data_IF_961497816117
#
_entry.id   IF_961497816117
#
_cell.length_a   1.000
_cell.length_b   1.000
_cell.length_c   1.000
_cell.angle_alpha   90.00
_cell.angle_beta   90.00
_cell.angle_gamma   90.00
#
_symmetry.space_group_name_H-M   'P 1'
#
loop_
_entity.id
_entity.type
_entity.pdbx_description
1 polymer ?
#
# COMPACT_ATOMS: atom_id res chain seq x y z
N UNK A 1 48.44 -4.55 -51.81
CA UNK A 1 47.45 -3.80 -51.39
C UNK A 1 46.76 -4.25 -50.31
N UNK A 2 46.96 -3.23 -48.83
CA UNK A 2 47.95 -2.21 -48.49
C UNK A 2 47.48 -1.94 -47.55
N UNK A 3 47.98 -1.76 -45.79
CA UNK A 3 49.88 -1.98 -45.68
C UNK A 3 49.25 -2.12 -44.07
N UNK A 4 50.17 -2.64 -43.31
CA UNK A 4 50.99 -2.39 -41.90
C UNK A 4 51.54 -1.38 -41.67
N UNK A 5 51.46 -0.40 -40.40
CA UNK A 5 52.10 0.66 -40.23
C UNK A 5 52.71 0.93 -38.39
N UNK A 6 53.57 0.51 -37.93
CA UNK A 6 53.56 1.01 -36.55
C UNK A 6 54.76 2.51 -36.91
N UNK A 7 55.40 2.91 -35.64
CA UNK A 7 56.25 4.02 -35.56
C UNK A 7 56.31 5.12 -36.06
N UNK A 8 57.00 6.54 -35.63
CA UNK A 8 57.79 6.86 -34.27
C UNK A 8 56.84 8.10 -33.58
N UNK A 9 57.26 8.14 -32.03
CA UNK A 9 58.54 8.87 -31.35
C UNK A 9 58.82 9.94 -31.65
N UNK A 10 59.14 10.49 -30.70
CA UNK A 10 59.91 11.60 -29.93
C UNK A 10 59.40 13.56 -30.51
N UNK A 11 58.90 14.40 -29.49
CA UNK A 11 59.98 14.62 -28.57
C UNK A 11 59.76 15.11 -27.19
N UNK A 12 60.95 15.32 -26.59
CA UNK A 12 61.30 16.23 -25.70
C UNK A 12 60.51 17.09 -24.41
N UNK A 13 60.97 17.14 -23.65
CA UNK A 13 60.80 18.09 -22.05
C UNK A 13 61.18 19.41 -22.20
N UNK A 14 60.28 20.83 -22.13
CA UNK A 14 61.41 21.42 -20.87
C UNK A 14 60.61 22.11 -19.68
N UNK A 15 61.21 22.05 -18.67
CA UNK A 15 60.76 22.48 -17.57
C UNK A 15 60.66 24.11 -17.15
N UNK A 16 59.69 24.19 -15.91
CA UNK A 16 59.22 25.51 -15.76
C UNK A 16 58.66 25.73 -14.60
N UNK A 17 58.82 26.45 -13.41
CA UNK A 17 58.00 25.72 -12.51
C UNK A 17 58.06 27.82 -11.52
N UNK A 18 56.70 28.27 -10.76
CA UNK A 18 56.24 28.54 -9.71
C UNK A 18 55.90 28.99 -9.04
N UNK A 19 55.20 28.55 -7.68
CA UNK A 19 54.58 29.70 -6.88
C UNK A 19 53.02 29.73 -7.26
N UNK A 20 51.76 29.65 -6.27
CA UNK A 20 50.66 30.08 -6.22
C UNK A 20 50.10 29.42 -5.42
N UNK A 21 49.72 29.43 -4.09
CA UNK A 21 49.28 28.86 -2.83
C UNK A 21 47.99 29.27 -2.68
N UNK A 22 46.57 28.99 -2.69
CA UNK A 22 45.81 28.79 -1.31
C UNK A 22 44.57 28.08 -1.48
N UNK A 23 44.08 27.24 -0.58
CA UNK A 23 42.66 27.14 -0.02
C UNK A 23 41.97 26.49 -1.11
N UNK A 24 41.11 24.84 -0.57
CA UNK A 24 40.02 24.52 -1.26
C UNK A 24 39.75 23.00 -0.46
N UNK A 25 40.15 23.14 0.52
CA UNK A 25 40.15 21.33 1.23
C UNK A 25 39.27 19.90 0.32
N UNK A 26 40.39 18.99 0.19
CA UNK A 26 39.68 17.79 0.64
C UNK A 26 40.58 16.94 1.30
N UNK A 27 40.26 16.48 2.03
CA UNK A 27 40.73 14.71 2.68
C UNK A 27 39.92 14.09 3.50
N UNK A 28 39.40 12.90 3.32
CA UNK A 28 38.93 11.76 4.16
C UNK A 28 37.75 12.31 4.71
N UNK A 29 37.59 11.10 5.39
CA UNK A 29 37.83 9.69 6.22
C UNK A 29 36.52 8.49 6.61
N UNK A 30 37.10 7.29 6.41
CA UNK A 30 37.35 6.33 7.24
C UNK A 30 35.81 5.64 8.43
N UNK A 31 34.81 4.46 8.03
CA UNK A 31 35.08 3.40 8.69
C UNK A 31 34.76 2.06 8.47
N UNK A 32 34.84 1.18 7.85
CA UNK A 32 33.95 -0.19 7.85
C UNK A 32 34.32 -0.88 9.16
N UNK A 33 32.81 -1.65 9.81
CA UNK A 33 33.37 -1.60 11.52
C UNK A 33 32.19 -3.36 11.21
N UNK A 34 32.71 -4.31 11.88
CA UNK A 34 32.12 -5.57 12.58
C UNK A 34 30.57 -5.55 12.60
N UNK A 35 30.15 -7.25 11.84
CA UNK A 35 31.17 -8.55 12.05
C UNK A 35 30.67 -9.63 12.82
N UNK A 36 29.40 -9.63 12.89
CA UNK A 36 29.16 -10.96 14.33
C UNK A 36 30.12 -10.56 15.87
N UNK A 37 28.94 -11.17 16.96
CA UNK A 37 28.18 -12.23 17.52
C UNK A 37 26.95 -11.66 18.29
N UNK A 38 26.04 -12.41 19.12
CA UNK A 38 26.13 -13.41 19.56
C UNK A 38 24.46 -14.43 19.93
N UNK A 39 24.73 -15.17 20.55
CA UNK A 39 22.85 -16.17 21.10
C UNK A 39 22.23 -15.53 22.00
N UNK A 40 21.42 -15.19 22.66
CA UNK A 40 20.42 -15.87 22.80
C UNK A 40 19.86 -14.89 24.32
N UNK A 41 18.85 -14.45 24.56
CA UNK A 41 17.89 -14.42 25.34
C UNK A 41 16.57 -14.42 25.52
N UNK A 42 15.95 -15.46 26.34
CA UNK A 42 14.49 -15.09 26.30
C UNK A 42 13.81 -14.84 27.35
N UNK A 43 12.41 -13.40 27.11
CA UNK A 43 12.25 -12.87 28.33
C UNK A 43 11.01 -12.90 28.00
N UNK A 44 10.14 -13.32 28.55
CA UNK A 44 8.62 -12.75 28.81
C UNK A 44 8.01 -11.73 28.86
N UNK A 45 7.86 -10.82 28.30
CA UNK A 45 7.09 -9.65 28.37
C UNK A 45 5.59 -9.74 28.64
N UNK A 46 4.84 -9.02 29.14
CA UNK A 46 3.59 -9.19 29.03
C UNK A 46 2.93 -8.59 27.83
N UNK A 47 1.98 -8.66 27.35
CA UNK A 47 0.69 -8.47 25.90
C UNK A 47 0.98 -7.06 25.52
N UNK A 48 2.27 -6.72 25.11
CA UNK A 48 1.83 -5.04 24.98
C UNK A 48 2.98 -4.04 24.07
N UNK A 49 3.52 -4.82 23.66
CA UNK A 49 4.44 -4.61 22.35
C UNK A 49 3.95 -5.18 21.09
N UNK A 50 3.11 -4.48 20.36
CA UNK A 50 3.83 -4.43 19.06
C UNK A 50 4.69 -4.18 18.04
N UNK A 51 5.31 -5.14 18.29
CA UNK A 51 6.62 -5.17 16.94
C UNK A 51 6.11 -4.97 15.70
N UNK A 52 6.46 -3.66 15.37
CA UNK A 52 5.87 -3.37 13.75
C UNK A 52 7.05 -3.89 13.05
N UNK A 53 7.43 -5.18 12.54
CA UNK A 53 8.59 -6.12 12.56
C UNK A 53 7.63 -6.40 10.73
N UNK A 54 7.57 -4.77 10.38
CA UNK A 54 7.38 -4.35 8.93
C UNK A 54 9.35 -4.95 7.94
N UNK A 55 9.21 -6.10 7.94
CA UNK A 55 10.06 -6.38 6.88
C UNK A 55 9.49 -6.08 5.16
N UNK A 56 8.68 -4.96 5.47
CA UNK A 56 8.52 -4.15 4.20
C UNK A 56 9.59 -4.35 3.05
N UNK A 57 9.43 -5.35 2.15
CA UNK A 57 11.38 -5.34 1.41
C UNK A 57 11.35 -3.89 0.62
N UNK A 58 12.64 -2.99 0.93
CA UNK A 58 12.17 -1.30 1.05
C UNK A 58 12.52 -0.55 -0.04
N UNK A 59 11.35 -0.57 -0.40
CA UNK A 59 10.95 0.24 -1.74
C UNK A 59 11.03 1.49 -1.58
N UNK A 60 11.95 2.54 -0.95
CA UNK A 60 12.25 4.11 -0.81
C UNK A 60 11.46 4.62 0.21
N UNK A 61 10.72 4.20 1.57
CA UNK A 61 10.77 4.72 2.48
C UNK A 61 11.14 5.95 2.93
N UNK A 62 11.44 6.96 2.25
CA UNK A 62 11.76 8.11 2.84
C UNK A 62 10.47 9.47 2.97
N UNK A 63 9.23 9.36 3.37
CA UNK A 63 8.18 9.64 3.84
C UNK A 63 8.43 10.34 5.37
N UNK A 64 9.31 11.01 5.60
CA UNK A 64 8.89 11.56 6.98
C UNK A 64 8.21 12.88 6.73
N UNK A 65 7.14 12.29 7.58
CA UNK A 65 5.83 13.31 7.69
C UNK A 65 6.18 14.81 8.36
N UNK A 66 6.94 15.72 7.67
CA UNK A 66 7.20 16.78 8.09
C UNK A 66 5.69 17.61 7.09
N UNK A 67 5.27 18.42 8.27
CA UNK A 67 4.08 19.22 7.69
C UNK A 67 4.96 20.72 7.16
N UNK A 68 5.56 20.49 6.16
CA UNK A 68 6.28 21.42 6.03
C UNK A 68 5.18 22.98 5.48
N UNK A 69 5.21 24.06 6.33
CA UNK A 69 4.43 24.80 5.53
C UNK A 69 4.88 25.58 3.72
N UNK A 70 4.13 25.31 2.85
CA UNK A 70 4.56 25.22 1.17
C UNK A 70 4.90 27.25 1.38
N UNK A 71 6.46 27.00 1.20
CA UNK A 71 6.99 28.16 0.68
C UNK A 71 6.57 28.90 -0.98
N UNK A 72 5.90 29.34 -1.12
CA UNK A 72 5.12 29.96 -2.71
C UNK A 72 5.77 29.99 -3.58
N UNK A 73 5.53 28.79 -4.40
CA UNK A 73 5.69 28.74 -6.02
C UNK A 73 4.04 28.63 -6.18
N UNK A 74 2.95 29.22 -6.99
CA UNK A 74 1.72 29.12 -6.88
C UNK A 74 2.15 28.32 -8.37
N UNK A 75 2.11 27.06 -8.27
CA UNK A 75 1.46 25.74 -9.64
C UNK A 75 0.41 25.99 -9.78
N UNK A 76 -0.71 26.36 -10.78
CA UNK A 76 -2.02 26.02 -10.97
C UNK A 76 -2.20 24.87 -10.54
N UNK A 77 -3.49 24.10 -9.94
CA UNK A 77 -3.77 23.12 -9.61
C UNK A 77 -4.25 22.58 -10.89
N UNK A 78 -3.38 21.65 -11.63
CA UNK A 78 -3.82 21.35 -12.81
C UNK A 78 -4.56 19.94 -12.37
N UNK A 79 -5.74 20.33 -13.53
CA UNK A 79 -6.41 19.00 -13.36
C UNK A 79 -5.97 17.58 -13.68
N UNK A 80 -6.35 16.53 -13.16
CA UNK A 80 -5.72 15.31 -13.17
C UNK A 80 -5.64 14.82 -15.28
N UNK A 81 -4.78 14.35 -15.69
CA UNK A 81 -4.67 14.17 -17.07
C UNK A 81 -4.94 11.78 -16.56
N UNK A 82 -5.41 11.58 -17.59
CA UNK A 82 -5.13 10.47 -17.90
C UNK A 82 -4.25 9.49 -17.33
N UNK A 83 -3.05 10.22 -17.67
CA UNK A 83 -1.88 9.72 -17.03
C UNK A 83 -1.81 9.68 -15.61
N UNK A 84 -2.60 10.77 -14.50
CA UNK A 84 -2.59 10.71 -13.02
C UNK A 84 -4.01 9.47 -13.20
N UNK A 85 -4.61 9.68 -13.47
CA UNK A 85 -5.71 8.21 -13.44
C UNK A 85 -5.41 7.14 -12.96
N UNK A 86 -4.27 6.57 -14.24
CA UNK A 86 -3.91 5.52 -14.65
C UNK A 86 -2.45 5.30 -13.55
N UNK A 87 -1.94 5.92 -12.66
CA UNK A 87 -1.19 5.81 -11.65
C UNK A 87 -1.81 5.30 -10.61
N UNK A 88 -3.22 6.48 -10.17
CA UNK A 88 -4.44 5.81 -8.94
C UNK A 88 -4.36 4.74 -9.12
N UNK A 89 -5.05 3.97 -10.65
CA UNK A 89 -5.41 2.88 -10.39
C UNK A 89 -4.27 1.52 -10.03
N UNK A 90 -3.52 2.13 -10.16
CA UNK A 90 -1.92 1.20 -10.13
C UNK A 90 -1.54 1.24 -8.31
N UNK A 91 -1.57 2.60 -8.25
CA UNK A 91 -1.69 2.82 -6.39
C UNK A 91 -2.44 1.81 -5.59
N UNK A 92 -4.10 1.98 -5.91
CA UNK A 92 -5.04 1.62 -5.32
C UNK A 92 -4.45 -0.14 -5.34
N UNK A 93 -4.43 -0.59 -6.47
CA UNK A 93 -4.24 -1.95 -7.04
C UNK A 93 -3.22 -2.73 -6.44
N UNK A 94 -2.21 -1.79 -5.94
CA UNK A 94 -0.92 -2.17 -5.41
C UNK A 94 -1.34 -2.10 -3.60
N UNK A 95 -1.93 -1.86 -2.94
CA UNK A 95 -2.65 -1.25 -1.57
C UNK A 95 -3.76 -2.49 -1.33
N UNK A 96 -4.71 -2.56 -1.82
CA UNK A 96 -5.48 -3.73 -1.62
C UNK A 96 -4.61 -5.01 -1.57
N UNK A 97 -3.48 -5.23 -2.46
CA UNK A 97 -2.47 -6.60 -2.35
C UNK A 97 -2.01 -6.30 -0.93
N UNK A 98 -1.24 -4.85 -0.65
CA UNK A 98 -0.70 -4.70 0.68
C UNK A 98 -1.59 -5.07 2.02
N UNK A 99 -2.78 -4.59 1.96
CA UNK A 99 -3.84 -4.73 3.13
C UNK A 99 -4.21 -6.13 3.18
N UNK A 100 -4.82 -6.81 1.84
CA UNK A 100 -5.00 -8.44 2.54
C UNK A 100 -3.39 -8.97 2.63
N UNK A 101 -2.52 -8.60 2.16
CA UNK A 101 -1.16 -9.37 2.68
C UNK A 101 -0.93 -9.11 3.89
N UNK A 102 -1.38 -7.79 4.89
CA UNK A 102 -0.90 -7.41 6.09
C UNK A 102 -2.20 -7.81 7.27
N UNK A 103 -3.21 -8.40 6.94
CA UNK A 103 -4.22 -9.06 7.14
C UNK A 103 -4.02 -10.43 8.22
N UNK A 104 -3.54 -11.12 6.29
CA UNK A 104 -2.81 -12.37 6.58
C UNK A 104 -1.65 -12.51 7.28
N UNK A 105 -0.65 -11.36 7.66
CA UNK A 105 0.72 -11.85 8.69
C UNK A 105 -0.24 -11.06 10.25
N UNK A 106 -1.16 -10.32 10.14
CA UNK A 106 -1.78 -9.66 11.29
C UNK A 106 -2.53 -11.02 11.98
N UNK A 107 -3.16 -12.25 11.70
CA UNK A 107 -3.78 -13.04 11.79
C UNK A 107 -3.09 -14.12 11.94
N UNK A 108 -1.87 -14.61 11.44
CA UNK A 108 -0.81 -15.31 11.64
C UNK A 108 0.09 -15.13 13.05
N UNK A 109 0.39 -13.53 13.25
CA UNK A 109 1.09 -13.09 14.67
C UNK A 109 0.16 -13.68 15.48
N UNK A 110 -0.92 -13.17 15.81
CA UNK A 110 -1.87 -13.53 16.79
C UNK A 110 -2.19 -15.27 16.92
N UNK A 111 -2.16 -15.99 16.38
CA UNK A 111 -2.26 -17.59 16.38
C UNK A 111 -2.99 -18.16 15.89
N UNK A 112 -3.54 -17.08 14.72
CA UNK A 112 -5.15 -17.39 14.84
C UNK A 112 -4.94 -17.81 12.78
N UNK A 113 -5.95 -18.45 12.14
CA UNK A 113 -5.44 -19.33 10.97
C UNK A 113 -6.28 -18.14 10.00
N UNK A 114 -5.63 -17.72 9.18
CA UNK A 114 -6.20 -16.66 7.58
C UNK A 114 -7.32 -17.66 6.96
N UNK A 115 -8.39 -16.96 6.78
CA UNK A 115 -9.10 -17.79 5.69
C UNK A 115 -8.71 -18.08 4.65
N UNK A 116 -9.01 -18.89 3.73
CA UNK A 116 -8.41 -19.63 2.64
C UNK A 116 -8.96 -18.43 1.26
N UNK A 117 -8.30 -18.21 0.75
CA UNK A 117 -8.38 -17.14 -0.13
C UNK A 117 -9.57 -17.65 -1.31
N UNK A 118 -10.78 -17.20 -1.25
CA UNK A 118 -11.86 -17.52 -2.53
C UNK A 118 -11.59 -17.41 -3.75
N UNK A 119 -12.41 -18.20 -4.66
CA UNK A 119 -12.72 -17.77 -5.68
C UNK A 119 -14.02 -16.66 -6.10
N UNK A 120 -13.61 -15.76 -6.90
CA UNK A 120 -15.00 -14.90 -7.24
C UNK A 120 -15.22 -15.12 -8.53
N UNK A 121 -16.08 -14.14 -9.53
CA UNK A 121 -16.83 -14.38 -10.27
C UNK A 121 -17.59 -13.00 -10.68
N UNK A 122 -17.24 -11.97 -11.80
CA UNK A 122 -18.51 -11.13 -12.17
C UNK A 122 -17.25 -10.12 -12.32
N UNK A 123 -16.17 -10.29 -12.02
CA UNK A 123 -15.11 -8.68 -11.65
C UNK A 123 -15.20 -7.82 -12.40
N UNK A 124 -14.06 -8.52 -13.38
CA UNK A 124 -14.18 -8.04 -15.00
C UNK A 124 -15.33 -6.74 -15.63
N UNK A 125 -15.18 -5.89 -15.96
CA UNK A 125 -16.11 -4.84 -16.36
C UNK A 125 -16.02 -4.33 -17.73
N UNK A 126 -16.99 -4.05 -18.21
CA UNK A 126 -16.84 -3.86 -19.97
C UNK A 126 -16.22 -2.75 -20.47
N UNK A 127 -16.27 -1.57 -19.72
CA UNK A 127 -16.17 -0.46 -19.78
C UNK A 127 -15.61 0.00 -18.69
N UNK A 128 -14.64 1.55 -19.53
CA UNK A 128 -13.70 1.97 -17.83
C UNK A 128 -15.00 2.36 -17.02
N UNK A 129 -15.83 3.41 -17.28
CA UNK A 129 -17.35 3.94 -16.23
C UNK A 129 -17.78 2.53 -16.02
N UNK A 130 -17.74 1.61 -16.10
CA UNK A 130 -18.59 0.31 -15.17
C UNK A 130 -17.63 0.01 -14.16
N UNK A 131 -16.24 0.26 -14.38
CA UNK A 131 -14.93 -0.29 -13.66
C UNK A 131 -14.73 1.03 -12.58
N UNK A 132 -14.99 1.88 -12.80
CA UNK A 132 -15.11 3.38 -11.84
C UNK A 132 -16.32 3.51 -10.85
N UNK A 133 -17.60 2.97 -11.56
CA UNK A 133 -18.67 2.75 -10.59
C UNK A 133 -18.81 1.50 -9.51
N UNK A 134 -18.29 0.63 -10.09
CA UNK A 134 -17.97 -0.78 -9.42
C UNK A 134 -16.85 -0.73 -8.44
N UNK A 135 -15.69 -0.51 -8.70
CA UNK A 135 -14.77 0.52 -7.73
C UNK A 135 -14.99 1.14 -6.54
N UNK A 136 -15.39 2.20 -6.92
CA UNK A 136 -16.51 3.34 -5.97
C UNK A 136 -17.35 2.72 -5.11
N UNK A 137 -17.94 1.55 -5.43
CA UNK A 137 -18.67 1.01 -4.55
C UNK A 137 -18.47 -0.02 -3.73
N UNK A 138 -17.34 -0.75 -4.38
CA UNK A 138 -15.91 -1.56 -3.48
C UNK A 138 -15.77 -0.64 -1.93
N UNK A 139 -14.72 0.18 -2.58
CA UNK A 139 -13.87 1.08 -1.61
C UNK A 139 -14.83 1.91 -0.77
N UNK A 140 -15.87 2.66 -0.85
CA UNK A 140 -17.45 2.46 0.08
C UNK A 140 -17.69 1.85 1.00
N UNK A 141 -17.68 0.25 0.35
CA UNK A 141 -18.35 -0.29 1.35
C UNK A 141 -17.19 -1.07 2.34
N UNK A 142 -15.61 -1.09 1.96
CA UNK A 142 -14.93 -1.62 2.81
C UNK A 142 -14.58 -0.57 4.13
N UNK A 143 -14.19 0.51 3.35
CA UNK A 143 -14.35 1.87 4.45
C UNK A 143 -15.86 1.90 5.04
N UNK A 144 -16.57 1.39 4.62
CA UNK A 144 -18.08 0.76 5.58
C UNK A 144 -17.63 -0.26 6.70
N UNK A 145 -16.74 -1.22 6.19
CA UNK A 145 -16.86 -2.31 6.51
C UNK A 145 -15.46 -2.61 7.80
N UNK A 146 -14.55 -1.72 7.80
CA UNK A 146 -13.55 -0.89 8.74
C UNK A 146 -14.09 -0.33 9.82
N UNK A 147 -14.73 0.91 9.16
CA UNK A 147 -16.01 1.13 10.32
C UNK A 147 -16.55 0.22 10.95
N UNK A 148 -17.05 -0.71 10.52
CA UNK A 148 -17.91 -2.28 11.67
C UNK A 148 -16.62 -2.77 12.27
N UNK A 149 -15.85 -2.79 11.76
CA UNK A 149 -14.29 -3.73 12.77
C UNK A 149 -14.09 -2.56 13.77
N UNK A 150 -14.04 -1.43 13.53
CA UNK A 150 -13.76 -0.06 14.76
C UNK A 150 -15.08 0.19 15.74
N UNK A 151 -16.05 -0.20 14.84
CA UNK A 151 -17.07 -0.59 16.07
C UNK A 151 -16.74 -1.73 17.16
N UNK A 152 -16.36 -2.84 16.83
CA UNK A 152 -16.38 -4.02 17.92
C UNK A 152 -15.75 -4.76 17.86
N UNK A 153 -13.75 -4.70 17.57
CA UNK A 153 -12.84 -4.63 17.79
C UNK A 153 -12.38 -4.04 19.47
N UNK A 154 -11.65 -5.56 19.93
CA UNK A 154 -11.40 -5.20 21.63
C UNK A 154 -9.70 -5.10 21.52
N UNK A 155 -8.95 -5.16 20.64
CA UNK A 155 -7.10 -5.16 20.88
C UNK A 155 -6.98 -3.87 19.92
N UNK A 156 -6.67 -3.07 21.12
CA UNK A 156 -6.11 -1.55 20.36
C UNK A 156 -5.03 -2.11 19.12
N UNK A 157 -3.91 -2.67 19.23
CA UNK A 157 -3.37 -3.08 18.47
C UNK A 157 -4.27 -2.73 16.93
N UNK A 158 -5.09 -3.96 16.83
CA UNK A 158 -6.46 -4.00 15.74
C UNK A 158 -7.09 -2.60 15.37
N UNK A 159 -7.43 -1.91 16.77
CA UNK A 159 -8.33 -1.01 16.02
C UNK A 159 -7.62 0.02 15.28
N UNK A 160 -6.11 0.16 15.64
CA UNK A 160 -5.55 1.41 15.35
C UNK A 160 -5.14 0.59 13.28
N UNK A 161 -4.67 -1.00 13.46
CA UNK A 161 -4.86 -1.31 12.17
C UNK A 161 -5.63 -1.02 11.50
N UNK A 162 -6.64 -1.57 11.75
CA UNK A 162 -8.25 -1.62 11.16
C UNK A 162 -8.49 0.27 10.57
N UNK A 163 -8.39 1.51 11.70
CA UNK A 163 -8.18 2.67 11.37
C UNK A 163 -7.32 3.28 10.41
N UNK A 164 -6.12 2.43 10.01
CA UNK A 164 -5.09 3.17 8.95
C UNK A 164 -5.34 2.25 7.68
N UNK A 165 -6.10 1.46 7.81
CA UNK A 165 -6.78 0.55 6.31
C UNK A 165 -7.45 1.69 6.05
N UNK A 166 -9.06 1.90 6.46
CA UNK A 166 -10.08 3.21 6.80
C UNK A 166 -9.62 4.24 5.94
N UNK A 167 -8.46 4.48 6.71
CA UNK A 167 -7.86 6.03 6.29
C UNK A 167 -7.47 6.15 4.56
N UNK A 168 -7.16 4.63 4.07
CA UNK A 168 -6.78 4.63 2.76
C UNK A 168 -8.08 4.31 1.63
N UNK A 169 -8.66 3.39 2.30
CA UNK A 169 -10.65 3.33 1.67
C UNK A 169 -10.95 4.10 1.72
N UNK A 170 -10.77 5.73 2.31
CA UNK A 170 -12.13 6.67 2.28
C UNK A 170 -11.04 7.59 1.17
N UNK A 171 -9.60 7.13 0.90
CA UNK A 171 -9.31 8.30 0.07
C UNK A 171 -9.21 7.92 -1.23
N UNK A 172 -9.20 6.16 -1.47
CA UNK A 172 -9.70 5.82 -2.90
C UNK A 172 -10.99 6.26 -3.27
N UNK A 173 -11.86 5.85 -2.39
CA UNK A 173 -13.62 6.17 -2.61
C UNK A 173 -13.12 7.50 -2.71
N UNK A 174 -12.95 8.68 -2.11
CA UNK A 174 -12.71 10.41 -2.19
C UNK A 174 -12.36 10.47 -3.75
N UNK A 175 -11.10 9.87 -4.28
CA UNK A 175 -10.42 9.69 -5.76
C UNK A 175 -11.65 9.48 -6.78
N UNK A 176 -12.34 8.04 -6.46
CA UNK A 176 -13.21 7.90 -7.63
C UNK A 176 -14.80 8.64 -7.48
N UNK A 177 -14.97 9.50 -6.29
CA UNK A 177 -16.12 10.14 -6.18
C UNK A 177 -15.82 11.68 -7.23
N UNK A 178 -14.51 12.02 -7.45
CA UNK A 178 -14.10 12.87 -8.19
C UNK A 178 -13.77 12.77 -9.35
N UNK A 179 -13.40 11.65 -9.66
CA UNK A 179 -13.32 11.12 -10.85
C UNK A 179 -14.82 10.84 -11.60
N UNK A 180 -15.73 10.39 -11.11
CA UNK A 180 -16.69 10.34 -10.90
C UNK A 180 -17.73 11.81 -11.32
N UNK A 181 -16.75 12.82 -11.03
CA UNK A 181 -17.71 14.06 -10.99
C UNK A 181 -19.41 14.08 -9.67
N UNK A 182 -19.01 13.36 -9.12
CA UNK A 182 -19.84 13.03 -7.27
C UNK A 182 -19.36 13.94 -6.38
N UNK A 183 -19.86 14.50 -4.99
CA UNK A 183 -20.12 14.79 -4.20
C UNK A 183 -18.51 13.45 -3.57
N UNK A 184 -17.85 14.24 -2.73
CA UNK A 184 -16.59 13.19 -2.34
C UNK A 184 -16.77 12.90 -0.98
N UNK A 185 -17.99 12.76 -0.59
CA UNK A 185 -18.67 12.34 0.70
C UNK A 185 -20.21 12.17 0.58
N UNK A 186 -20.55 10.97 -0.51
CA UNK A 186 -22.39 10.71 -0.83
C UNK A 186 -22.95 10.50 0.75
N UNK A 187 -21.99 9.90 1.45
CA UNK A 187 -23.14 9.60 2.54
C UNK A 187 -23.01 10.94 3.70
N UNK A 188 -22.35 12.17 3.50
CA UNK A 188 -22.68 13.34 4.17
C UNK A 188 -21.24 13.56 4.92
N UNK A 189 -21.11 14.06 5.60
CA UNK A 189 -19.95 15.05 6.99
C UNK A 189 -19.81 13.67 7.99
N UNK A 190 -20.35 12.44 7.81
CA UNK A 190 -20.20 11.07 8.78
C UNK A 190 -20.35 10.03 8.04
N UNK A 191 -19.42 9.28 7.81
CA UNK A 191 -19.88 7.73 6.84
C UNK A 191 -20.49 6.79 7.83
N UNK A 192 -21.03 5.70 7.47
CA UNK A 192 -22.12 5.23 8.18
C UNK A 192 -21.79 3.82 8.37
N UNK A 193 -21.74 3.63 9.41
CA UNK A 193 -21.79 1.90 9.95
C UNK A 193 -22.62 1.13 9.15
N UNK A 194 -22.45 0.07 8.00
CA UNK A 194 -22.58 -1.34 7.32
C UNK A 194 -22.73 -1.79 8.54
N UNK A 195 -24.19 -2.58 8.37
CA UNK A 195 -24.33 -4.06 9.29
C UNK A 195 -23.56 -5.15 8.50
N UNK A 196 -22.74 -6.57 9.08
CA UNK A 196 -22.41 -7.51 8.47
C UNK A 196 -23.37 -8.17 7.38
N UNK A 197 -24.55 -8.11 7.84
CA UNK A 197 -25.98 -9.11 6.91
C UNK A 197 -26.21 -7.85 5.29
N UNK A 198 -25.64 -6.67 5.67
CA UNK A 198 -25.44 -5.61 4.32
C UNK A 198 -24.35 -5.91 3.65
N UNK A 199 -23.54 -5.70 4.27
CA UNK A 199 -22.11 -6.49 3.39
C UNK A 199 -22.25 -7.43 3.16
N UNK A 200 -21.99 -8.73 3.57
CA UNK A 200 -22.65 -9.67 2.93
C UNK A 200 -23.59 -9.59 2.27
N UNK A 201 -24.44 -9.03 1.65
CA UNK A 201 -25.79 -9.24 0.58
C UNK A 201 -24.83 -8.58 -0.17
N UNK A 202 -23.72 -7.68 -0.47
CA UNK A 202 -23.23 -6.33 -1.59
C UNK A 202 -22.14 -7.66 -2.03
N UNK A 203 -21.54 -8.37 -1.55
CA UNK A 203 -20.53 -9.12 -2.13
C UNK A 203 -20.61 -10.65 -2.54
N UNK A 204 -21.48 -11.04 -1.80
CA UNK A 204 -22.25 -13.15 -2.16
C UNK A 204 -22.68 -13.25 -3.53
N UNK A 205 -22.78 -11.64 -4.76
CA UNK A 205 -22.88 -11.84 -6.13
C UNK A 205 -21.82 -12.25 -6.23
N UNK A 206 -20.91 -12.11 -6.26
CA UNK A 206 -19.33 -12.10 -6.22
C UNK A 206 -18.48 -12.98 -6.35
N UNK A 207 -19.29 -14.00 -5.26
CA UNK A 207 -18.39 -15.03 -4.39
C UNK A 207 -18.23 -16.72 -4.98
N UNK A 208 -17.83 -16.95 -5.65
CA UNK A 208 -17.60 -17.95 -6.64
C UNK A 208 -17.63 -19.46 -5.80
N UNK A 209 -16.46 -19.65 -4.70
CA UNK A 209 -16.16 -20.29 -3.83
C UNK A 209 -15.65 -19.94 -2.26
N UNK A 210 -15.75 -20.21 -1.15
CA UNK A 210 -14.89 -19.61 -0.08
C UNK A 210 -14.10 -20.67 0.22
N UNK A 211 -13.81 -21.56 -0.50
CA UNK A 211 -13.21 -22.87 -0.75
C UNK A 211 -12.89 -23.26 1.00
N UNK A 212 -13.66 -23.99 1.71
CA UNK A 212 -13.39 -23.94 3.14
C UNK A 212 -13.26 -23.04 3.92
N UNK A 213 -13.37 -21.22 3.52
CA UNK A 213 -13.63 -20.77 4.78
C UNK A 213 -14.88 -20.92 5.07
N UNK A 214 -14.85 -20.11 6.79
CA UNK A 214 -16.08 -19.30 6.92
C UNK A 214 -16.93 -18.92 6.31
N UNK A 215 -18.62 -19.28 6.55
CA UNK A 215 -19.72 -18.27 5.86
C UNK A 215 -19.49 -17.13 6.01
N UNK A 216 -19.00 -16.22 5.40
CA UNK A 216 -19.42 -14.61 6.10
C UNK A 216 -20.37 -14.21 6.74
N UNK A 217 -21.63 -14.54 6.68
CA UNK A 217 -22.77 -14.44 7.67
C UNK A 217 -22.79 -15.17 9.18
N UNK A 218 -21.51 -15.96 9.28
CA UNK A 218 -21.51 -16.67 10.49
C UNK A 218 -21.13 -15.03 11.17
N UNK A 219 -21.38 -15.72 12.96
CA UNK A 219 -21.13 -14.50 14.22
C UNK A 219 -19.64 -14.13 13.91
N UNK A 220 -19.64 -12.86 14.43
CA UNK A 220 -18.37 -12.28 14.09
C UNK A 220 -17.96 -12.16 15.52
N UNK A 221 -17.82 -12.88 16.56
CA UNK A 221 -18.08 -12.87 18.17
C UNK A 221 -16.40 -12.22 18.54
N UNK A 222 -15.49 -12.52 17.78
CA UNK A 222 -14.22 -11.94 18.29
C UNK A 222 -13.24 -11.11 17.43
N UNK A 223 -12.60 -10.86 17.80
CA UNK A 223 -11.30 -9.96 16.93
C UNK A 223 -10.52 -10.47 15.69
N UNK A 224 -10.56 -12.28 15.81
CA UNK A 224 -10.29 -12.80 14.88
C UNK A 224 -10.99 -13.27 13.92
N UNK A 225 -12.28 -13.21 14.23
CA UNK A 225 -13.17 -13.38 13.06
C UNK A 225 -13.83 -12.23 12.61
N UNK A 226 -13.61 -10.89 13.66
CA UNK A 226 -13.69 -9.78 12.52
C UNK A 226 -12.45 -9.47 11.76
N UNK A 227 -11.04 -9.69 12.03
CA UNK A 227 -10.09 -9.63 10.68
C UNK A 227 -10.29 -10.43 9.37
N UNK A 228 -10.88 -11.94 9.90
CA UNK A 228 -11.62 -12.63 8.68
C UNK A 228 -11.82 -11.96 8.07
N UNK A 229 -12.90 -11.75 8.51
CA UNK A 229 -14.18 -10.83 7.82
C UNK A 229 -13.63 -10.16 6.55
N UNK A 230 -13.04 -8.66 7.36
CA UNK A 230 -12.25 -7.37 6.40
C UNK A 230 -11.15 -8.78 5.58
N UNK A 231 -10.77 -9.48 5.89
CA UNK A 231 -9.53 -10.46 4.90
C UNK A 231 -10.77 -11.37 3.63
N UNK A 232 -12.37 -10.87 3.77
CA UNK A 232 -13.02 -11.81 2.58
C UNK A 232 -12.80 -10.37 1.26
N UNK A 233 -13.18 -8.80 1.97
CA UNK A 233 -13.10 -7.99 0.94
C UNK A 233 -12.12 -7.47 0.49
N UNK A 234 -10.97 -7.80 0.90
CA UNK A 234 -9.48 -7.54 0.48
C UNK A 234 -9.12 -8.57 -0.44
N UNK A 235 -9.14 -9.77 -0.65
CA UNK A 235 -9.67 -10.68 -1.43
C UNK A 235 -10.18 -10.27 -3.01
N UNK A 236 -12.22 -9.86 -3.16
CA UNK A 236 -12.37 -9.89 -3.52
C UNK A 236 -12.33 -7.98 -3.65
N UNK A 237 -11.50 -7.04 -3.60
CA UNK A 237 -10.79 -5.76 -4.11
C UNK A 237 -9.62 -6.17 -4.87
N UNK A 238 -8.99 -6.66 -4.58
CA UNK A 238 -7.28 -7.75 -4.94
C UNK A 238 -7.61 -8.01 -6.31
N UNK A 239 -8.52 -9.33 -5.94
CA UNK A 239 -9.00 -9.80 -7.13
C UNK A 239 -9.29 -8.76 -8.92
N UNK A 240 -10.44 -7.37 -8.12
CA UNK A 240 -10.83 -7.68 -9.05
C UNK A 240 -9.97 -6.44 -9.41
N UNK A 241 -8.99 -5.34 -8.75
CA UNK A 241 -8.32 -4.53 -9.67
C UNK A 241 -7.18 -5.50 -10.65
N UNK A 242 -6.91 -6.41 -9.91
CA UNK A 242 -6.03 -7.32 -10.54
C UNK A 242 -6.37 -7.40 -12.29
N UNK A 243 -7.78 -7.61 -12.19
CA UNK A 243 -8.52 -8.32 -13.71
C UNK A 243 -8.72 -6.31 -14.43
N UNK A 244 -9.47 -5.52 -13.76
CA UNK A 244 -9.75 -4.70 -14.51
C UNK A 244 -8.59 -3.50 -14.70
N UNK A 245 -7.55 -3.40 -13.58
CA UNK A 245 -6.43 -2.65 -14.04
C UNK A 245 -5.71 -2.45 -15.28
N UNK A 246 -5.50 -3.84 -15.52
CA UNK A 246 -4.59 -4.50 -16.43
C UNK A 246 -5.16 -5.05 -17.58
N UNK A 247 -7.20 -4.47 -17.67
CA UNK A 247 -7.65 -4.57 -18.73
C UNK A 247 -7.29 -3.09 -19.78
N UNK A 248 -7.05 -1.98 -18.94
CA UNK A 248 -7.45 -0.57 -18.65
C UNK A 248 -6.27 0.42 -18.83
N UNK A 249 -5.23 0.14 -17.98
CA UNK A 249 -3.67 1.06 -17.93
C UNK A 249 -2.71 0.17 -17.83
#
# INVERSE_FOLDING_TARGET
>A
MEFDRQRNTDRDEISGAMGGEQDGHAVASRRSFLRRSVMGAALAAPLGVMVVNQAVSAHNAKAAYAVGVPTKTKSPLTMPSWSDAANAFHEIQADEKAHSTFLVNTLNQAGITPRPRPTFKGLWQPTVQDFVDLALSFENLSARTYLLLLANLQNKGYLLSAGSILSVEARHAGFLENLSHRPLCESGSFDTVLSQLAIVRSIVPFVDSLRGGLDPASELSDDGSLLNFALLLEYLESDFYNQNVSTYF
#
